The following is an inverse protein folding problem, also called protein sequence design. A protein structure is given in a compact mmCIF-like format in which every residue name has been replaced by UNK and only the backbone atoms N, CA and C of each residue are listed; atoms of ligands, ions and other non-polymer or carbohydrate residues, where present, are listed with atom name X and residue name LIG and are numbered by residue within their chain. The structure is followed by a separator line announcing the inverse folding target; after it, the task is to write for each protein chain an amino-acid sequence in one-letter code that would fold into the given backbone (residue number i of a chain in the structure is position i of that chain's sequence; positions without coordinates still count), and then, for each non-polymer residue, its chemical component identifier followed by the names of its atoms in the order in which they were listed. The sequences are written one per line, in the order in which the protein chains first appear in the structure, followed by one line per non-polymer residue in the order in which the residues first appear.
data_IF_651247954848
#
_entry.id   IF_651247954848
#
_cell.length_a   1.000
_cell.length_b   1.000
_cell.length_c   1.000
_cell.angle_alpha   90.00
_cell.angle_beta   90.00
_cell.angle_gamma   90.00
#
_symmetry.space_group_name_H-M   'P 1'
#
loop_
_entity.id
_entity.type
_entity.pdbx_description
1 polymer ?
#
# COMPACT_ATOMS: atom_id res chain seq x y z
N UNK A 1 22.57 25.52 51.75
CA UNK A 1 22.54 25.75 50.40
C UNK A 1 22.93 27.39 49.52
N UNK A 2 24.15 27.15 48.73
CA UNK A 2 23.84 28.71 48.43
C UNK A 2 22.99 28.95 47.20
N UNK A 3 23.01 30.16 46.90
CA UNK A 3 21.83 30.38 45.83
C UNK A 3 22.62 29.70 44.47
N UNK A 4 23.74 29.94 44.19
CA UNK A 4 24.72 28.93 43.27
C UNK A 4 24.19 27.68 42.87
N UNK A 5 24.63 26.78 44.54
CA UNK A 5 23.97 24.98 43.67
C UNK A 5 22.53 25.36 43.36
N UNK A 6 21.74 25.92 44.07
CA UNK A 6 20.12 25.51 43.56
C UNK A 6 20.48 25.72 42.05
N UNK A 7 20.81 27.20 41.74
CA UNK A 7 20.14 27.44 40.25
C UNK A 7 21.06 26.52 39.39
N UNK A 8 22.58 25.92 39.47
CA UNK A 8 22.90 24.93 38.34
C UNK A 8 22.22 23.38 38.92
N UNK A 9 21.47 23.35 40.18
CA UNK A 9 20.90 22.08 40.47
C UNK A 9 19.33 22.41 39.31
N UNK A 10 18.66 23.20 38.96
CA UNK A 10 17.65 23.81 38.41
C UNK A 10 18.12 23.73 36.62
N UNK A 11 19.21 24.16 36.74
CA UNK A 11 19.30 23.81 34.88
C UNK A 11 19.60 22.47 34.28
N UNK A 12 20.36 21.98 35.35
CA UNK A 12 20.53 20.23 35.33
C UNK A 12 19.08 19.23 35.12
N UNK A 13 18.06 19.78 35.96
CA UNK A 13 16.47 18.84 35.89
C UNK A 13 15.90 19.45 34.66
N UNK A 14 16.17 21.53 34.16
CA UNK A 14 15.42 21.14 33.05
C UNK A 14 16.35 20.75 31.32
N UNK A 15 17.54 20.64 31.53
CA UNK A 15 18.00 19.82 30.67
C UNK A 15 17.60 17.99 30.49
N UNK A 16 17.58 17.56 31.92
CA UNK A 16 17.32 16.25 31.62
C UNK A 16 15.62 16.62 31.51
N UNK A 17 15.02 16.94 31.55
CA UNK A 17 13.58 16.81 31.20
C UNK A 17 13.41 16.85 30.02
N UNK A 18 14.15 18.13 29.05
CA UNK A 18 14.34 18.03 27.69
C UNK A 18 14.53 16.80 27.14
N UNK A 19 16.00 16.53 27.65
CA UNK A 19 16.64 15.10 26.90
C UNK A 19 15.30 14.22 27.54
N UNK A 20 14.67 13.61 28.06
CA UNK A 20 13.77 13.01 28.51
C UNK A 20 12.44 12.85 27.46
N UNK A 21 12.02 13.85 27.58
CA UNK A 21 10.96 14.23 26.31
C UNK A 21 11.54 14.17 24.68
N UNK A 22 12.60 14.37 24.51
CA UNK A 22 13.04 14.21 23.11
C UNK A 22 13.64 12.42 23.54
N UNK A 23 13.68 11.94 24.13
CA UNK A 23 13.66 10.11 23.82
C UNK A 23 12.66 10.00 23.75
N UNK A 24 11.27 10.61 24.30
CA UNK A 24 10.28 9.81 24.57
C UNK A 24 9.79 10.40 23.19
N UNK A 25 9.74 11.41 22.21
CA UNK A 25 9.30 12.08 21.38
C UNK A 25 10.03 10.88 20.15
N UNK A 26 11.50 10.46 19.93
CA UNK A 26 12.07 9.86 19.44
C UNK A 26 11.41 8.10 19.03
N UNK A 27 11.04 7.86 20.78
CA UNK A 27 10.83 6.30 20.59
C UNK A 27 9.13 6.24 20.35
N UNK A 28 8.64 7.44 20.30
CA UNK A 28 6.58 7.21 19.90
C UNK A 28 7.05 7.62 18.53
N UNK A 29 7.67 8.49 17.83
CA UNK A 29 8.07 8.36 16.21
C UNK A 29 8.48 6.92 15.80
N UNK A 30 9.29 6.25 16.37
CA UNK A 30 9.93 4.67 15.60
C UNK A 30 8.88 4.16 16.24
N UNK A 31 8.14 3.89 17.30
CA UNK A 31 6.51 2.75 17.42
C UNK A 31 5.92 3.44 16.22
N UNK A 32 5.46 4.37 16.03
CA UNK A 32 4.88 5.15 15.01
C UNK A 32 5.05 4.07 13.80
N UNK A 33 6.40 4.63 13.68
CA UNK A 33 6.87 4.26 12.29
C UNK A 33 6.55 2.83 11.67
N UNK A 34 6.65 2.08 13.00
CA UNK A 34 6.55 0.79 12.99
C UNK A 34 4.63 0.02 12.73
N UNK A 35 3.94 0.79 13.47
CA UNK A 35 2.49 1.03 13.21
C UNK A 35 2.45 1.02 12.11
N UNK A 36 2.61 2.12 11.13
CA UNK A 36 2.39 2.06 9.90
C UNK A 36 2.97 1.28 8.95
N UNK A 37 4.05 1.05 9.25
CA UNK A 37 4.73 -0.26 8.60
C UNK A 37 3.49 -1.47 8.70
N UNK A 38 2.79 -1.92 9.75
CA UNK A 38 2.20 -2.73 10.25
C UNK A 38 0.96 -2.80 9.57
N UNK A 39 0.67 -1.27 9.46
CA UNK A 39 -0.74 -1.05 8.54
C UNK A 39 -0.69 -1.30 7.05
N UNK A 40 0.41 -0.79 6.27
CA UNK A 40 0.89 -0.93 5.00
C UNK A 40 1.22 -2.46 4.70
N UNK A 41 1.85 -3.19 5.72
CA UNK A 41 1.75 -4.63 5.02
C UNK A 41 0.24 -5.81 4.85
N UNK A 42 -0.07 -5.00 6.03
CA UNK A 42 -1.75 -5.70 6.29
C UNK A 42 -2.64 -5.10 5.09
N UNK A 43 -2.53 -4.25 4.65
CA UNK A 43 -3.19 -3.59 3.29
C UNK A 43 -2.52 -4.58 1.49
N UNK A 44 -1.25 -4.29 1.84
CA UNK A 44 -0.10 -5.56 0.93
C UNK A 44 -0.77 -7.04 1.04
N UNK A 45 -1.23 -7.14 2.08
CA UNK A 45 -1.20 -8.53 2.23
C UNK A 45 -2.66 -9.00 1.44
N UNK A 46 -3.95 -8.22 2.26
CA UNK A 46 -4.77 -7.98 1.68
C UNK A 46 -4.98 -7.87 -0.05
N UNK A 47 -4.64 -6.83 -0.38
CA UNK A 47 -4.68 -6.47 -1.81
C UNK A 47 -4.18 -7.94 -2.99
N UNK A 48 -2.35 -8.19 -2.08
CA UNK A 48 -2.07 -9.14 -3.19
C UNK A 48 -3.00 -10.46 -2.59
N UNK A 49 -3.62 -10.57 -1.80
CA UNK A 49 -4.30 -11.93 -1.48
C UNK A 49 -6.05 -11.87 -2.30
N UNK A 50 -6.35 -11.03 -2.31
CA UNK A 50 -7.35 -10.29 -3.40
C UNK A 50 -7.14 -10.72 -5.35
N UNK A 51 -5.88 -10.07 -5.37
CA UNK A 51 -5.37 -10.30 -6.54
C UNK A 51 -5.44 -11.77 -6.85
N UNK A 52 -4.57 -12.40 -6.15
CA UNK A 52 -4.34 -14.00 -6.53
C UNK A 52 -5.34 -14.85 -6.57
N UNK A 53 -6.87 -14.59 -5.61
CA UNK A 53 -7.51 -14.99 -5.65
C UNK A 53 -8.31 -14.89 -6.92
N UNK A 54 -8.24 -13.18 -7.18
CA UNK A 54 -8.72 -13.25 -8.93
C UNK A 54 -7.95 -14.03 -9.93
N UNK A 55 -6.54 -13.90 -9.42
CA UNK A 55 -5.66 -15.16 -10.94
C UNK A 55 -5.87 -16.39 -10.81
N UNK A 56 -5.82 -16.87 -9.41
CA UNK A 56 -6.11 -18.17 -10.20
C UNK A 56 -8.16 -18.25 -9.92
N UNK A 57 -8.80 -17.58 -9.63
CA UNK A 57 -10.71 -17.91 -10.72
C UNK A 57 -10.40 -17.78 -12.30
N UNK A 58 -9.68 -17.07 -12.62
CA UNK A 58 -9.29 -16.85 -13.97
C UNK A 58 -8.96 -17.91 -14.72
N UNK A 59 -8.33 -18.40 -14.20
CA UNK A 59 -7.47 -20.11 -14.44
C UNK A 59 -8.00 -20.78 -14.58
N UNK A 60 -9.26 -21.18 -13.96
CA UNK A 60 -10.12 -22.33 -13.42
C UNK A 60 -10.90 -22.48 -15.64
N UNK A 61 -10.84 -23.99 -15.88
CA UNK A 61 -11.58 -24.36 -16.73
C UNK A 61 -12.96 -23.66 -16.92
N UNK A 62 -13.46 -23.05 -18.33
CA UNK A 62 -14.70 -22.35 -18.49
C UNK A 62 -14.90 -20.89 -17.95
N UNK A 63 -14.54 -20.57 -17.15
CA UNK A 63 -14.30 -19.03 -17.31
C UNK A 63 -13.55 -17.85 -18.32
N UNK A 64 -14.26 -17.74 -18.94
CA UNK A 64 -13.53 -16.60 -20.32
C UNK A 64 -13.45 -15.38 -19.86
N UNK A 65 -14.42 -14.58 -19.04
CA UNK A 65 -13.75 -13.30 -18.30
C UNK A 65 -14.85 -13.34 -17.23
N UNK A 66 -14.59 -12.11 -16.46
CA UNK A 66 -14.61 -11.95 -15.21
C UNK A 66 -14.86 -10.12 -14.44
N UNK A 67 -15.23 -9.65 -13.55
CA UNK A 67 -14.90 -8.54 -13.47
C UNK A 67 -15.12 -8.83 -11.55
N UNK A 68 -13.90 -8.14 -11.36
CA UNK A 68 -13.51 -8.42 -9.78
C UNK A 68 -13.76 -7.07 -8.98
N UNK A 69 -14.56 -6.75 -7.99
CA UNK A 69 -14.52 -5.94 -7.05
C UNK A 69 -13.34 -6.30 -5.78
N UNK A 70 -12.32 -4.76 -6.23
CA UNK A 70 -11.58 -4.24 -5.35
C UNK A 70 -12.32 -4.29 -3.84
N UNK A 71 -12.12 -4.55 -2.40
CA UNK A 71 -12.09 -3.69 -0.98
C UNK A 71 -10.76 -3.71 -0.78
N UNK A 72 -10.98 -1.85 -0.68
CA UNK A 72 -10.38 -0.81 -0.30
C UNK A 72 -10.33 -0.74 1.13
N UNK A 73 -9.57 -0.29 2.49
CA UNK A 73 -10.01 -0.09 3.37
C UNK A 73 -10.19 1.63 3.35
N UNK A 74 -11.20 1.81 4.03
CA UNK A 74 -11.76 3.19 3.88
C UNK A 74 -11.07 3.88 5.47
N UNK A 75 -11.21 3.10 6.53
CA UNK A 75 -10.70 3.27 7.87
C UNK A 75 -9.48 2.29 8.23
N UNK A 76 -8.66 3.53 8.86
CA UNK A 76 -7.34 2.72 9.55
C UNK A 76 -7.80 3.39 11.22
N UNK A 77 -7.78 2.89 12.07
CA UNK A 77 -7.56 3.13 13.41
C UNK A 77 -5.74 2.68 13.55
N UNK A 78 -5.24 3.30 13.88
CA UNK A 78 -5.35 4.58 15.35
C UNK A 78 -4.69 5.89 14.77
N UNK A 79 -4.64 5.85 13.37
CA UNK A 79 -4.30 7.71 12.75
C UNK A 79 -5.30 8.53 12.79
N UNK A 80 -5.10 9.86 12.88
CA UNK A 80 -5.78 11.04 12.94
C UNK A 80 -6.09 11.14 11.53
N UNK A 81 -5.00 11.09 10.43
CA UNK A 81 -5.45 10.90 9.13
C UNK A 81 -4.04 10.07 8.39
N UNK A 82 -4.97 9.49 7.29
CA UNK A 82 -3.75 8.82 6.30
C UNK A 82 -4.49 8.78 5.13
N UNK A 83 -2.88 8.98 4.32
CA UNK A 83 -3.16 8.90 2.94
C UNK A 83 -2.60 7.51 2.80
N UNK A 84 -2.92 6.76 1.80
CA UNK A 84 -2.15 5.37 0.68
C UNK A 84 -2.30 5.52 -0.21
N UNK A 85 -1.47 5.18 -1.62
CA UNK A 85 -1.47 4.82 -2.81
C UNK A 85 -1.19 2.98 -2.92
N UNK A 86 -1.67 2.67 -4.14
CA UNK A 86 -1.45 1.02 -4.19
C UNK A 86 -1.49 1.50 -5.93
N UNK A 87 -0.07 1.36 -6.17
CA UNK A 87 0.63 0.95 -7.41
C UNK A 87 0.38 -0.92 -7.82
N UNK A 88 -0.22 -1.06 -9.14
CA UNK A 88 -0.04 -2.65 -9.38
C UNK A 88 0.79 -2.23 -10.86
N UNK A 89 1.80 -3.03 -10.56
CA UNK A 89 3.15 -3.00 -12.30
C UNK A 89 3.71 -4.44 -12.54
N UNK A 90 3.70 -4.29 -13.95
CA UNK A 90 4.09 -5.76 -14.70
C UNK A 90 5.68 -5.06 -14.61
N UNK A 91 6.51 -6.28 -13.71
CA UNK A 91 8.10 -5.45 -13.71
C UNK A 91 8.72 -7.27 -14.13
N UNK A 92 8.91 -7.14 -15.32
CA UNK A 92 9.62 -8.36 -16.21
C UNK A 92 8.82 -9.71 -15.80
N UNK A 93 7.71 -9.60 -16.19
CA UNK A 93 6.44 -10.53 -16.28
C UNK A 93 6.15 -10.75 -14.80
N UNK A 94 6.68 -10.18 -13.90
CA UNK A 94 6.45 -10.60 -12.24
C UNK A 94 5.20 -9.61 -12.10
N UNK A 95 3.87 -9.75 -11.86
CA UNK A 95 2.72 -8.55 -11.03
C UNK A 95 3.76 -8.47 -9.70
N UNK A 96 4.03 -7.03 -9.25
CA UNK A 96 4.33 -6.89 -8.15
C UNK A 96 3.36 -5.70 -7.64
N UNK A 97 2.86 -5.37 -6.62
CA UNK A 97 1.71 -5.01 -6.05
C UNK A 97 3.04 -4.22 -4.65
N UNK A 98 2.73 -2.29 -4.70
CA UNK A 98 3.51 -1.25 -3.79
C UNK A 98 2.10 -0.72 -3.76
N UNK A 99 2.57 -0.63 -1.95
CA UNK A 99 1.84 0.25 -1.43
C UNK A 99 2.51 1.56 -0.80
N UNK A 100 2.17 2.63 -0.43
CA UNK A 100 3.01 3.37 -0.11
C UNK A 100 1.93 4.15 1.04
N UNK A 101 2.33 4.45 2.01
CA UNK A 101 1.10 4.39 2.99
C UNK A 101 1.79 6.06 3.85
N UNK A 102 1.35 6.66 3.96
CA UNK A 102 1.49 7.89 4.80
C UNK A 102 0.72 8.41 5.97
N UNK A 103 1.17 8.30 6.96
CA UNK A 103 0.16 8.59 8.29
C UNK A 103 0.44 9.32 9.22
N UNK A 104 -0.75 10.27 10.38
CA UNK A 104 -0.32 11.38 10.73
C UNK A 104 -0.74 10.86 12.44
N UNK A 105 -0.67 11.64 13.34
CA UNK A 105 -0.76 11.29 14.56
C UNK A 105 -0.26 12.60 16.11
N UNK A 106 -1.18 13.32 15.66
CA UNK A 106 -0.42 14.52 16.32
C UNK A 106 0.52 15.60 15.41
N UNK A 107 1.54 15.57 15.85
CA UNK A 107 2.46 16.88 14.88
C UNK A 107 3.76 15.57 14.23
N UNK A 108 3.17 13.73 14.59
CA UNK A 108 4.47 12.99 14.61
C UNK A 108 3.49 12.71 12.96
N UNK A 109 4.21 12.74 11.49
CA UNK A 109 3.98 11.83 10.73
C UNK A 109 5.33 10.59 10.10
N UNK A 110 4.33 9.73 9.28
CA UNK A 110 5.31 8.58 9.62
C UNK A 110 5.01 8.26 7.33
N UNK A 111 5.64 7.86 6.81
CA UNK A 111 5.82 7.79 5.14
C UNK A 111 6.93 6.13 5.44
N UNK A 112 6.11 5.15 4.52
CA UNK A 112 6.16 3.67 4.51
C UNK A 112 6.01 3.46 3.28
N UNK A 113 6.90 2.66 2.54
CA UNK A 113 6.66 2.27 1.56
C UNK A 113 6.68 0.82 1.14
N UNK A 114 6.04 -0.13 1.31
CA UNK A 114 5.58 -1.86 1.08
C UNK A 114 5.64 -2.23 -0.25
N UNK A 115 6.13 -3.26 -0.80
CA UNK A 115 6.36 -4.01 -2.06
C UNK A 115 6.02 -5.41 -2.47
N UNK A 116 5.66 -5.59 -2.77
CA UNK A 116 5.31 -7.89 -3.21
C UNK A 116 5.17 -8.34 -4.28
N UNK A 117 5.76 -8.83 -4.74
CA UNK A 117 5.50 -10.20 -5.94
C UNK A 117 4.27 -10.92 -5.87
N UNK A 118 3.64 -10.33 -6.18
CA UNK A 118 1.85 -11.44 -6.15
C UNK A 118 1.61 -12.66 -7.14
N UNK A 119 1.82 -12.61 -8.48
CA UNK A 119 2.17 -13.25 -9.52
C UNK A 119 3.05 -13.45 -10.49
N UNK A 120 3.64 -14.88 -11.39
CA UNK A 120 4.16 -14.40 -12.67
C UNK A 120 3.17 -14.59 -13.55
N UNK A 121 3.38 -13.64 -14.44
CA UNK A 121 2.46 -13.04 -15.35
C UNK A 121 2.20 -14.24 -17.08
N UNK A 122 3.59 -14.92 -16.77
CA UNK A 122 3.53 -15.92 -17.64
C UNK A 122 2.98 -17.24 -17.51
N UNK A 123 2.45 -17.38 -16.54
CA UNK A 123 1.92 -18.53 -16.18
C UNK A 123 0.03 -18.01 -16.40
N UNK A 124 0.20 -17.53 -16.94
CA UNK A 124 -1.58 -17.26 -16.91
C UNK A 124 -1.81 -17.60 -18.18
N UNK A 125 -1.64 -18.63 -18.73
CA UNK A 125 -1.86 -19.53 -19.99
C UNK A 125 -2.89 -20.99 -19.37
N UNK A 126 -3.92 -20.98 -20.52
CA UNK A 126 -4.37 -22.08 -20.41
C UNK A 126 -5.32 -23.29 -21.59
N UNK A 127 -5.80 -24.18 -22.17
CA UNK A 127 -6.23 -24.59 -23.17
C UNK A 127 -6.92 -23.28 -24.17
N UNK A 128 -7.69 -22.50 -23.39
CA UNK A 128 -9.00 -22.03 -24.27
C UNK A 128 -7.94 -20.47 -24.49
N UNK A 129 -6.00 -20.18 -24.19
CA UNK A 129 -6.16 -18.99 -24.84
C UNK A 129 -4.86 -18.40 -23.26
N UNK A 130 -4.76 -17.00 -23.09
CA UNK A 130 -4.16 -16.29 -22.26
C UNK A 130 -4.99 -15.48 -21.12
N UNK A 131 -5.21 -15.88 -20.12
CA UNK A 131 -5.56 -14.84 -19.05
C UNK A 131 -5.00 -13.50 -19.61
N UNK A 132 -5.55 -12.41 -19.61
CA UNK A 132 -5.01 -11.09 -19.75
C UNK A 132 -5.99 -10.53 -18.50
N UNK A 133 -4.90 -9.66 -17.34
CA UNK A 133 -5.55 -8.94 -16.32
C UNK A 133 -5.40 -7.37 -16.54
N UNK A 134 -6.28 -6.87 -16.24
CA UNK A 134 -6.96 -5.59 -16.60
C UNK A 134 -7.15 -4.71 -14.96
N UNK A 135 -7.01 -4.24 -14.34
CA UNK A 135 -7.11 -2.85 -13.34
C UNK A 135 -8.01 -1.77 -13.98
N UNK A 136 -8.95 -1.33 -12.98
CA UNK A 136 -9.43 0.40 -13.66
C UNK A 136 -8.47 1.26 -13.51
N UNK A 137 -8.23 2.47 -14.56
CA UNK A 137 -7.93 3.52 -14.34
C UNK A 137 -7.54 4.12 -13.16
N UNK A 138 -6.19 4.61 -12.84
CA UNK A 138 -5.78 4.92 -11.84
C UNK A 138 -5.34 6.57 -11.92
N UNK A 139 -4.98 7.38 -10.81
CA UNK A 139 -4.51 8.49 -11.00
C UNK A 139 -3.37 8.79 -11.90
N UNK A 140 -2.60 7.58 -11.59
CA UNK A 140 -1.00 7.40 -12.31
C UNK A 140 -1.47 6.22 -13.18
N UNK A 141 -0.75 6.09 -14.59
CA UNK A 141 -1.18 5.04 -14.74
C UNK A 141 -0.35 4.84 -16.30
N UNK A 142 -0.05 3.75 -17.08
CA UNK A 142 0.30 3.59 -18.16
C UNK A 142 -0.40 1.95 -18.98
N UNK A 143 -0.17 2.15 -20.28
CA UNK A 143 -0.79 1.25 -21.11
C UNK A 143 -2.30 1.11 -20.99
N UNK A 144 -3.40 2.23 -21.02
CA UNK A 144 -4.35 2.18 -21.12
C UNK A 144 -5.10 1.55 -22.42
N UNK A 145 -6.06 1.14 -22.27
CA UNK A 145 -7.19 0.05 -23.26
C UNK A 145 -8.17 0.56 -22.49
N UNK A 146 -8.91 1.78 -23.20
CA UNK A 146 -10.11 2.60 -22.39
C UNK A 146 -9.68 2.63 -20.88
N UNK A 147 -11.12 2.60 -20.19
CA UNK A 147 -10.84 2.97 -18.69
C UNK A 147 -10.07 1.77 -18.13
N UNK A 148 -9.35 0.54 -18.22
CA UNK A 148 -8.36 -0.19 -17.98
C UNK A 148 -7.46 0.27 -18.13
N UNK A 149 -6.01 -0.40 -17.48
CA UNK A 149 -4.70 -0.80 -17.83
C UNK A 149 -4.08 -2.12 -18.19
N UNK A 150 -3.62 -2.48 -18.92
CA UNK A 150 -3.72 -3.78 -18.99
C UNK A 150 -2.26 -4.39 -18.59
N UNK A 151 -1.97 -5.41 -17.37
CA UNK A 151 -1.03 -5.14 -16.33
C UNK A 151 -0.28 -6.50 -17.19
N UNK A 152 -0.72 -7.93 -17.87
CA UNK A 152 -0.15 -8.07 -18.59
C UNK A 152 1.08 -7.77 -19.07
N UNK A 153 0.95 -6.60 -19.99
CA UNK A 153 1.94 -6.03 -20.87
C UNK A 153 3.37 -5.64 -20.22
N UNK A 154 4.20 -5.99 -20.37
CA UNK A 154 5.93 -5.79 -19.64
C UNK A 154 5.61 -4.19 -19.25
N UNK A 155 6.37 -3.50 -18.35
CA UNK A 155 6.19 -2.31 -17.79
C UNK A 155 5.05 -1.09 -17.66
N UNK A 156 3.63 -2.08 -17.37
CA UNK A 156 2.26 -1.19 -17.45
C UNK A 156 2.36 -1.41 -16.06
N UNK A 157 1.47 -0.04 -15.17
CA UNK A 157 1.16 0.03 -14.81
C UNK A 157 0.04 0.77 -14.03
N UNK A 158 -0.88 0.49 -12.89
CA UNK A 158 -1.93 1.59 -12.45
C UNK A 158 -1.69 1.81 -11.35
N UNK A 159 -2.29 3.12 -10.43
CA UNK A 159 -1.66 3.47 -9.03
C UNK A 159 -3.06 4.06 -8.67
N UNK A 160 -3.76 3.35 -7.52
CA UNK A 160 -4.72 4.14 -6.85
C UNK A 160 -4.90 5.01 -5.78
N UNK A 161 -5.20 5.99 -5.71
CA UNK A 161 -4.66 6.95 -4.39
C UNK A 161 -5.88 7.05 -3.76
N UNK A 162 -6.01 6.64 -2.40
CA UNK A 162 -6.98 7.06 -1.46
C UNK A 162 -6.74 7.89 -0.03
N UNK A 163 -7.52 8.14 0.41
CA UNK A 163 -8.96 8.38 -0.08
C UNK A 163 -9.57 8.65 -1.11
N UNK A 164 -10.39 8.49 -1.82
CA UNK A 164 -10.96 8.59 -3.07
C UNK A 164 -12.11 8.70 -2.98
N UNK A 165 -13.12 9.65 -3.91
CA UNK A 165 -14.57 9.43 -3.61
C UNK A 165 -15.91 7.96 -4.39
N UNK A 166 -14.13 7.34 -4.58
CA UNK A 166 -14.54 5.86 -5.20
C UNK A 166 -13.79 5.08 -4.34
N UNK A 167 -14.58 4.36 -3.48
CA UNK A 167 -13.99 3.64 -2.09
C UNK A 167 -13.74 1.93 -2.92
N UNK A 168 -14.42 2.06 -4.26
CA UNK A 168 -14.55 0.30 -4.86
C UNK A 168 -13.56 0.41 -5.95
N UNK A 169 -12.53 0.31 -6.22
CA UNK A 169 -12.05 -0.63 -7.85
C UNK A 169 -12.12 -1.59 -8.24
N UNK A 170 -11.76 -1.79 -9.56
CA UNK A 170 -11.95 -3.01 -9.86
C UNK A 170 -10.92 -4.09 -10.55
N UNK A 171 -10.63 -4.80 -11.36
CA UNK A 171 -9.73 -6.17 -11.47
C UNK A 171 -10.70 -6.65 -12.65
N UNK A 172 -10.46 -6.73 -14.53
CA UNK A 172 -11.05 -7.29 -14.86
C UNK A 172 -9.88 -8.32 -15.51
N UNK A 173 -10.74 -9.29 -15.84
CA UNK A 173 -9.78 -10.66 -16.14
C UNK A 173 -10.64 -11.35 -17.45
N UNK A 174 -9.87 -11.61 -18.53
CA UNK A 174 -10.50 -12.09 -19.22
C UNK A 174 -9.53 -13.12 -20.76
N UNK A 175 -9.95 -13.91 -20.55
CA UNK A 175 -9.41 -14.88 -21.86
C UNK A 175 -9.12 -14.08 -23.15
N UNK A 176 -7.88 -13.86 -23.68
CA UNK A 176 -7.46 -13.82 -24.96
C UNK A 176 -7.27 -15.14 -26.21
N UNK A 177 -7.69 -15.40 -26.94
CA UNK A 177 -7.00 -16.13 -27.90
C UNK A 177 -5.64 -15.66 -28.69
#
# INVERSE_FOLDING_TARGET
MNALQTAVAMAFAGVLAVIIAWLVDVQAQAVFEEEVRAAAQALLDSVANQVRVGVSTALLPGVYGFRQQMSLPSYAPPFDAFYYSITFRNVGGVLVVTVDMTAYRGKASARVSVSRAVYYLGDLVKPEGVVKVYAEKGQNYDCAVGDWVDLTRDGCYTSWVMPSPYYVRYFNYTVAR
#
